data_IF_569952986861
#
_entry.id   IF_569952986861
#
_cell.length_a   1.000
_cell.length_b   1.000
_cell.length_c   1.000
_cell.angle_alpha   90.00
_cell.angle_beta   90.00
_cell.angle_gamma   90.00
#
_symmetry.space_group_name_H-M   'P 1'
#
loop_
_entity.id
_entity.type
_entity.pdbx_description
1 polymer ?
#
# COMPACT_ATOMS: atom_id res chain seq x y z
N UNK A 1 5.69 -21.25 -1.57
CA UNK A 1 5.30 -18.74 -2.31
C UNK A 1 6.86 -18.62 -1.12
N UNK A 2 6.94 -17.78 -1.75
CA UNK A 2 8.08 -16.49 -0.90
C UNK A 2 7.73 -15.28 -0.62
N UNK A 3 7.40 -14.67 0.49
CA UNK A 3 6.79 -13.25 0.19
C UNK A 3 7.99 -12.57 0.13
N UNK A 4 8.11 -11.57 -0.73
CA UNK A 4 8.93 -10.40 -0.73
C UNK A 4 8.27 -9.05 -0.27
N UNK A 5 9.04 -8.50 0.43
CA UNK A 5 8.96 -7.37 1.08
C UNK A 5 9.91 -6.19 0.62
N UNK A 6 10.19 -5.14 0.24
CA UNK A 6 11.14 -3.90 -0.29
C UNK A 6 10.08 -2.34 0.87
N UNK A 7 11.18 -1.70 1.77
CA UNK A 7 10.85 -1.01 2.22
C UNK A 7 11.89 0.09 2.05
N UNK A 8 12.17 1.15 1.78
CA UNK A 8 13.38 2.08 1.40
C UNK A 8 14.20 0.96 0.21
N UNK A 9 15.61 1.14 0.72
CA UNK A 9 16.76 0.31 0.19
C UNK A 9 16.90 -1.17 0.40
N UNK A 10 15.95 -1.43 1.75
CA UNK A 10 15.78 -2.78 2.12
C UNK A 10 15.25 -3.71 1.61
N UNK A 11 15.20 -5.07 1.34
CA UNK A 11 14.66 -6.27 1.38
C UNK A 11 15.18 -6.91 1.63
N UNK A 12 13.64 -7.76 2.06
CA UNK A 12 13.35 -9.40 3.03
C UNK A 12 12.71 -9.98 2.15
N UNK A 13 12.97 -11.25 2.49
CA UNK A 13 12.36 -12.43 1.66
C UNK A 13 12.21 -13.73 2.72
N UNK A 14 10.64 -13.77 2.92
CA UNK A 14 10.35 -14.74 4.14
C UNK A 14 9.67 -15.98 3.32
N UNK A 15 10.07 -17.27 3.86
CA UNK A 15 8.81 -18.50 3.51
C UNK A 15 8.20 -19.57 4.15
N UNK A 16 8.71 -19.50 5.87
CA UNK A 16 8.32 -19.66 7.05
C UNK A 16 7.13 -19.16 7.48
N UNK A 17 6.45 -19.07 8.29
CA UNK A 17 5.14 -18.46 9.18
C UNK A 17 6.30 -17.66 10.37
N UNK A 18 6.69 -18.30 11.04
CA UNK A 18 7.50 -17.12 11.90
C UNK A 18 8.70 -16.11 11.30
N UNK A 19 9.13 -16.83 9.82
CA UNK A 19 9.98 -15.24 9.12
C UNK A 19 9.42 -14.30 8.45
N UNK A 20 7.66 -15.03 8.17
CA UNK A 20 7.10 -13.68 7.54
C UNK A 20 6.26 -12.65 8.68
N UNK A 21 6.18 -13.48 9.82
CA UNK A 21 5.22 -12.80 11.03
C UNK A 21 6.76 -11.93 11.72
N UNK A 22 8.13 -12.53 11.70
CA UNK A 22 9.30 -11.11 12.01
C UNK A 22 9.27 -10.13 10.97
N UNK A 23 8.90 -10.25 9.75
CA UNK A 23 9.41 -9.42 8.69
C UNK A 23 8.24 -8.52 8.26
N UNK A 24 7.20 -9.01 8.76
CA UNK A 24 5.80 -8.02 9.15
C UNK A 24 6.03 -7.03 10.27
N UNK A 25 6.60 -7.57 11.21
CA UNK A 25 6.34 -6.92 12.25
C UNK A 25 7.60 -6.03 12.31
N UNK A 26 8.80 -6.32 11.85
CA UNK A 26 9.90 -5.02 11.10
C UNK A 26 9.44 -4.53 10.35
N UNK A 27 8.95 -4.90 9.35
CA UNK A 27 8.66 -3.77 8.14
C UNK A 27 7.29 -2.79 8.79
N UNK A 28 5.99 -3.07 9.64
CA UNK A 28 5.73 -2.36 9.54
C UNK A 28 6.30 -1.06 10.39
N UNK A 29 6.60 -1.53 11.73
CA UNK A 29 7.32 -1.03 12.41
C UNK A 29 7.95 0.06 11.81
N UNK A 30 8.68 -0.24 11.67
CA UNK A 30 9.49 0.94 10.42
C UNK A 30 8.92 1.83 9.54
N UNK A 31 7.87 1.75 9.46
CA UNK A 31 6.72 3.00 8.29
C UNK A 31 6.66 4.19 9.04
N UNK A 32 6.97 5.30 8.37
CA UNK A 32 7.10 6.23 8.98
C UNK A 32 6.19 7.56 7.66
N UNK A 33 5.11 8.24 8.59
CA UNK A 33 4.86 9.06 8.04
C UNK A 33 5.40 10.69 7.36
N UNK A 34 4.85 11.40 6.82
CA UNK A 34 5.18 12.40 6.28
C UNK A 34 5.72 13.27 8.07
N UNK A 35 7.06 13.55 8.15
CA UNK A 35 7.63 14.81 8.90
C UNK A 35 8.43 15.48 9.09
N UNK A 36 8.24 16.99 9.09
CA UNK A 36 8.92 17.91 9.34
C UNK A 36 9.51 18.80 10.58
N UNK A 37 10.44 17.97 11.78
CA UNK A 37 10.83 17.91 12.71
C UNK A 37 12.13 18.71 12.35
N UNK A 38 12.26 20.00 12.47
CA UNK A 38 13.21 20.67 12.27
C UNK A 38 13.75 20.90 11.32
N UNK A 39 14.86 20.81 10.99
CA UNK A 39 15.74 20.58 9.57
C UNK A 39 15.68 19.57 9.16
N UNK A 40 15.60 18.63 9.19
CA UNK A 40 15.18 17.15 8.97
C UNK A 40 14.18 17.08 8.25
N UNK A 41 14.28 17.00 6.93
CA UNK A 41 12.54 16.31 6.23
C UNK A 41 12.82 15.17 5.62
N UNK A 42 11.74 14.10 6.39
CA UNK A 42 11.20 13.04 5.89
C UNK A 42 9.76 12.58 5.04
N UNK A 43 9.83 12.30 3.46
CA UNK A 43 9.02 11.94 3.07
C UNK A 43 8.04 11.10 3.16
N UNK A 44 7.91 10.42 4.02
CA UNK A 44 7.48 9.17 4.58
C UNK A 44 8.00 7.77 3.99
N UNK A 45 7.84 6.67 4.61
CA UNK A 45 8.35 5.24 4.02
C UNK A 45 6.94 4.33 3.59
N UNK A 46 7.05 3.73 2.49
CA UNK A 46 6.10 3.03 1.90
C UNK A 46 6.76 1.58 1.59
N UNK A 47 5.84 0.67 2.07
CA UNK A 47 6.58 -0.85 1.99
C UNK A 47 5.32 -1.41 1.15
N UNK A 48 5.68 -2.48 0.32
CA UNK A 48 5.85 -3.07 -1.08
C UNK A 48 6.00 -4.98 -0.45
N UNK A 49 5.22 -5.37 -0.60
CA UNK A 49 4.60 -6.66 -0.07
C UNK A 49 3.89 -7.68 -1.35
N UNK A 50 4.52 -8.61 -1.44
CA UNK A 50 4.21 -9.35 -2.80
C UNK A 50 4.74 -10.79 -2.40
N UNK A 51 3.80 -11.77 -2.97
CA UNK A 51 3.98 -13.40 -3.07
C UNK A 51 4.21 -14.00 -4.18
N UNK A 52 5.38 -14.47 -4.52
CA UNK A 52 6.07 -15.41 -5.41
C UNK A 52 6.98 -16.42 -5.57
N UNK A 53 6.59 -17.36 -6.55
CA UNK A 53 7.32 -18.74 -6.68
C UNK A 53 9.03 -18.77 -6.27
N UNK A 54 9.37 -17.44 -6.28
CA UNK A 54 10.79 -17.01 -6.44
C UNK A 54 11.21 -15.60 -5.81
N UNK A 55 12.70 -15.06 -5.65
CA UNK A 55 13.00 -13.90 -4.64
C UNK A 55 13.39 -12.83 -5.51
N UNK A 56 12.43 -11.79 -5.52
CA UNK A 56 12.76 -10.92 -6.84
C UNK A 56 14.51 -10.04 -6.37
N UNK A 57 15.17 -9.95 -6.83
CA UNK A 57 16.91 -9.26 -6.24
C UNK A 57 17.08 -8.59 -6.78
N UNK A 58 16.58 -7.89 -8.20
CA UNK A 58 17.35 -6.86 -9.17
C UNK A 58 15.35 -6.22 -9.79
N UNK A 59 15.73 -5.06 -9.68
CA UNK A 59 15.17 -3.91 -9.86
C UNK A 59 13.97 -4.60 -11.84
N UNK A 60 14.52 -4.81 -12.22
CA UNK A 60 14.35 -5.55 -13.42
C UNK A 60 13.55 -6.55 -13.39
N UNK A 61 13.54 -7.49 -12.20
CA UNK A 61 12.36 -8.82 -11.95
C UNK A 61 11.88 -8.60 -10.75
N UNK A 62 9.93 -7.96 -11.50
CA UNK A 62 9.14 -7.37 -10.78
C UNK A 62 8.15 -8.31 -10.26
N UNK A 63 7.94 -8.55 -8.94
CA UNK A 63 6.64 -9.21 -9.11
C UNK A 63 4.97 -9.01 -9.65
N UNK A 64 4.34 -9.71 -9.78
CA UNK A 64 3.21 -9.93 -10.51
C UNK A 64 1.70 -9.31 -9.82
N UNK A 65 2.40 -9.15 -8.01
CA UNK A 65 0.90 -8.63 -7.78
C UNK A 65 2.23 -7.71 -6.18
N UNK A 66 1.25 -6.42 -5.81
CA UNK A 66 1.29 -5.83 -4.78
C UNK A 66 0.47 -5.09 -3.89
N UNK A 67 0.64 -5.00 -2.67
CA UNK A 67 0.07 -4.70 -1.49
C UNK A 67 1.40 -3.35 -1.02
N UNK A 68 0.78 -2.61 -1.58
CA UNK A 68 1.68 -1.27 -0.83
C UNK A 68 0.33 -0.55 0.35
N UNK A 69 1.91 -0.40 1.27
CA UNK A 69 1.36 -0.02 2.27
C UNK A 69 2.22 1.45 3.42
N UNK A 70 1.59 1.98 3.77
CA UNK A 70 1.68 3.51 4.15
C UNK A 70 0.93 3.68 6.25
N UNK A 71 1.75 3.89 6.87
CA UNK A 71 1.24 4.80 8.19
C UNK A 71 1.84 5.71 8.00
N UNK A 72 0.89 6.56 9.01
CA UNK A 72 1.10 7.63 9.96
C UNK A 72 0.69 7.75 11.17
N UNK A 73 1.37 7.14 12.02
CA UNK A 73 1.28 7.29 13.69
C UNK A 73 0.80 8.13 14.23
N UNK A 74 1.29 9.32 13.97
CA UNK A 74 0.93 10.37 14.01
C UNK A 74 -0.49 11.21 14.42
N UNK A 75 -0.91 10.77 12.92
CA UNK A 75 -2.76 10.63 12.92
C UNK A 75 -3.46 9.55 13.28
N UNK A 76 -2.68 8.26 13.47
CA UNK A 76 -3.45 7.06 13.54
C UNK A 76 -3.74 6.46 12.30
N UNK A 77 -3.71 6.88 11.23
CA UNK A 77 -4.05 6.18 10.10
C UNK A 77 -3.23 5.90 9.12
N UNK A 78 -3.70 4.84 8.53
CA UNK A 78 -2.70 5.17 6.99
C UNK A 78 -3.70 4.05 5.70
N UNK A 79 -2.99 3.71 4.64
CA UNK A 79 -3.51 3.43 3.90
C UNK A 79 -3.28 2.58 2.75
N UNK A 80 -3.84 2.18 1.89
CA UNK A 80 -3.72 0.62 1.27
C UNK A 80 -3.37 0.64 -0.62
N UNK A 81 -2.61 0.52 -1.42
CA UNK A 81 -2.97 0.12 -2.47
C UNK A 81 -2.19 -1.36 -3.11
N UNK A 82 -3.36 -1.81 -4.01
CA UNK A 82 -3.28 -2.75 -4.43
C UNK A 82 -3.44 -3.21 -5.97
N UNK A 83 -2.46 -3.82 -6.79
CA UNK A 83 -2.30 -3.49 -8.47
C UNK A 83 -1.63 -5.16 -8.83
N UNK A 84 -2.00 -6.02 -9.41
CA UNK A 84 -0.92 -6.95 -10.31
C UNK A 84 -0.47 -6.36 -11.80
N UNK A 85 0.39 -7.10 -12.51
CA UNK A 85 0.95 -6.62 -13.43
C UNK A 85 0.21 -7.63 -14.30
N UNK A 86 1.04 -7.52 -15.99
CA UNK A 86 0.23 -8.78 -16.54
C UNK A 86 0.86 -9.75 -16.92
N UNK A 87 1.75 -10.29 -16.00
CA UNK A 87 1.88 -11.73 -15.66
C UNK A 87 1.20 -12.40 -14.00
N UNK A 88 0.10 -11.61 -14.00
CA UNK A 88 -0.24 -12.33 -12.58
C UNK A 88 -1.38 -13.77 -12.85
N UNK A 89 -0.93 -14.37 -12.35
CA UNK A 89 -1.60 -16.01 -12.54
C UNK A 89 -2.63 -15.97 -11.75
N UNK A 90 -3.89 -14.81 -10.84
CA UNK A 90 -4.93 -15.29 -10.09
C UNK A 90 -6.03 -15.10 -11.36
N UNK A 91 -7.26 -14.42 -11.26
CA UNK A 91 -8.25 -14.74 -11.80
C UNK A 91 -8.23 -13.40 -13.01
N UNK A 92 -8.50 -14.49 -14.38
CA UNK A 92 -8.03 -13.45 -15.90
C UNK A 92 -9.60 -12.52 -15.74
N UNK A 93 -10.00 -12.15 -14.76
CA UNK A 93 -10.84 -10.82 -15.12
C UNK A 93 -10.30 -9.53 -15.56
N UNK A 94 -10.50 -8.87 -16.30
CA UNK A 94 -9.92 -7.69 -16.98
C UNK A 94 -9.90 -6.49 -16.23
N UNK A 95 -11.29 -6.64 -15.18
CA UNK A 95 -10.94 -5.51 -14.18
C UNK A 95 -10.40 -5.86 -13.20
N UNK A 96 -9.12 -7.46 -12.60
CA UNK A 96 -8.36 -7.22 -11.86
C UNK A 96 -7.13 -7.20 -12.60
N UNK A 97 -6.82 -7.09 -13.88
CA UNK A 97 -5.51 -7.06 -14.59
C UNK A 97 -5.39 -5.28 -14.56
N UNK A 98 -6.24 -4.76 -15.34
CA UNK A 98 -6.11 -3.43 -15.71
C UNK A 98 -6.24 -2.63 -14.56
N UNK A 99 -6.28 -2.77 -13.12
CA UNK A 99 -6.88 -1.70 -12.48
C UNK A 99 -5.59 -1.50 -10.98
N UNK A 100 -5.68 -0.42 -10.31
CA UNK A 100 -5.14 -0.36 -9.28
C UNK A 100 -6.17 -0.07 -8.56
N UNK A 101 -6.08 -0.26 -7.30
CA UNK A 101 -6.96 -0.25 -5.80
C UNK A 101 -6.27 0.28 -4.68
N UNK A 102 -7.47 0.98 -4.32
CA UNK A 102 -7.19 1.81 -2.70
C UNK A 102 -8.42 1.48 -2.09
N UNK A 103 -7.64 1.10 -0.64
CA UNK A 103 -8.66 0.70 0.94
C UNK A 103 -9.70 2.35 0.49
N UNK A 104 -10.57 1.53 0.44
CA UNK A 104 -11.93 2.45 1.08
C UNK A 104 -12.54 2.57 2.32
N UNK A 105 -12.20 3.84 2.89
CA UNK A 105 -13.34 4.06 4.62
C UNK A 105 -14.42 4.69 4.08
N UNK A 106 -15.83 3.90 4.79
CA UNK A 106 -16.81 4.54 4.73
C UNK A 106 -16.93 5.22 5.67
N UNK A 107 -16.48 5.67 6.97
CA UNK A 107 -16.28 6.72 7.62
C UNK A 107 -15.05 7.56 7.92
N UNK A 108 -15.06 8.01 6.69
CA UNK A 108 -13.79 8.77 6.78
C UNK A 108 -13.45 9.34 8.06
N UNK A 109 -11.88 10.43 8.26
CA UNK A 109 -12.01 11.25 9.33
C UNK A 109 -12.10 13.01 8.25
N UNK A 110 -12.99 13.55 9.20
CA UNK A 110 -12.88 15.21 8.31
C UNK A 110 -11.63 15.74 8.68
N UNK A 111 -10.85 15.34 8.88
CA UNK A 111 -9.44 16.14 8.86
C UNK A 111 -8.32 15.46 8.11
N UNK A 112 -7.29 16.05 7.20
CA UNK A 112 -6.45 15.21 6.59
C UNK A 112 -5.29 14.33 7.57
N UNK A 113 -5.28 12.97 6.94
CA UNK A 113 -4.40 11.90 7.58
C UNK A 113 -2.70 12.58 7.48
N UNK A 114 -2.53 12.91 6.33
CA UNK A 114 -1.12 13.28 5.91
C UNK A 114 -0.74 11.57 5.47
N UNK A 115 -1.32 11.11 5.39
CA UNK A 115 -0.61 9.47 4.97
C UNK A 115 0.05 9.64 3.52
N UNK A 116 0.91 9.55 3.43
CA UNK A 116 1.63 9.61 2.02
C UNK A 116 1.56 8.23 1.09
N UNK A 117 1.05 8.55 0.37
CA UNK A 117 0.78 7.24 -1.35
C UNK A 117 2.09 6.95 -1.89
N UNK A 118 3.03 8.07 -2.29
CA UNK A 118 4.33 7.66 -2.75
C UNK A 118 5.52 8.75 -2.07
N UNK A 119 6.61 8.39 -1.83
CA UNK A 119 7.08 9.21 -1.13
C UNK A 119 8.62 9.84 -2.28
N UNK A 120 8.25 9.81 -3.17
CA UNK A 120 8.90 10.46 -4.45
C UNK A 120 8.26 11.32 -5.18
N UNK A 121 7.05 11.68 -5.03
CA UNK A 121 6.49 12.75 -5.23
C UNK A 121 5.56 12.69 -4.33
N UNK A 122 4.93 14.16 -4.09
CA UNK A 122 4.23 14.77 -2.65
C UNK A 122 2.89 14.24 -2.71
N UNK A 123 2.33 13.12 -2.52
CA UNK A 123 1.05 12.58 -3.06
C UNK A 123 0.91 11.88 -1.57
N UNK A 124 -0.27 11.99 -0.96
CA UNK A 124 -1.06 11.75 0.04
C UNK A 124 -2.33 11.17 -0.51
N UNK A 125 -2.68 9.83 0.52
CA UNK A 125 -3.86 9.67 -0.03
C UNK A 125 -5.60 10.45 0.20
N UNK A 126 -6.49 9.89 -0.29
CA UNK A 126 -7.58 10.51 0.02
C UNK A 126 -7.53 10.25 1.21
N UNK A 127 -8.35 11.33 2.11
CA UNK A 127 -8.98 10.33 3.31
C UNK A 127 -9.78 9.43 3.54
N UNK A 128 -10.58 9.42 1.78
CA UNK A 128 -11.44 8.33 2.04
C UNK A 128 -10.67 7.30 1.91
N UNK A 129 -10.04 7.15 1.34
CA UNK A 129 -9.14 6.38 0.99
C UNK A 129 -8.02 5.47 2.27
N UNK A 130 -7.91 6.18 3.57
CA UNK A 130 -7.14 6.11 4.95
C UNK A 130 -7.86 5.22 5.75
N UNK A 131 -7.48 4.50 6.47
CA UNK A 131 -7.93 3.26 7.49
C UNK A 131 -7.45 3.69 8.97
N UNK A 132 -7.57 3.28 9.59
CA UNK A 132 -7.17 3.17 11.50
C UNK A 132 -6.40 2.48 11.14
N UNK A 133 -4.97 2.42 11.89
CA UNK A 133 -3.98 1.65 11.40
C UNK A 133 -3.98 0.16 11.96
N UNK A 134 -4.90 -0.44 12.76
CA UNK A 134 -5.13 -1.54 13.32
C UNK A 134 -5.76 -2.13 12.12
N UNK A 135 -6.89 -1.69 11.42
CA UNK A 135 -7.22 -2.03 9.99
C UNK A 135 -6.22 -2.65 8.80
N UNK A 136 -5.50 -1.40 9.01
CA UNK A 136 -4.24 -1.71 8.18
C UNK A 136 -2.94 -2.70 8.50
N UNK A 137 -2.58 -3.08 9.61
CA UNK A 137 -2.41 -4.13 9.98
C UNK A 137 -2.95 -5.26 10.14
N UNK A 138 -4.17 -5.48 10.23
CA UNK A 138 -5.54 -6.45 9.96
C UNK A 138 -4.79 -7.03 8.73
N UNK A 139 -5.43 -6.43 7.87
CA UNK A 139 -5.06 -6.64 6.17
C UNK A 139 -3.47 -6.71 5.51
N UNK A 140 -2.56 -6.32 6.02
CA UNK A 140 -1.38 -6.36 6.10
C UNK A 140 -1.39 -7.82 6.57
N UNK A 141 -1.86 -8.87 8.02
CA UNK A 141 -1.56 -9.96 8.47
C UNK A 141 -2.48 -11.32 7.49
N UNK A 142 -3.81 -10.61 7.00
CA UNK A 142 -4.47 -11.38 6.17
C UNK A 142 -4.26 -11.59 4.99
N UNK A 143 -3.33 -10.43 4.30
CA UNK A 143 -2.53 -10.79 3.18
C UNK A 143 -1.36 -11.59 3.15
N UNK A 144 -0.62 -11.41 4.47
CA UNK A 144 0.63 -12.94 4.40
C UNK A 144 -0.29 -13.97 4.68
N UNK A 145 -1.02 -14.48 5.49
CA UNK A 145 -1.44 -15.62 5.88
C UNK A 145 -2.19 -16.18 4.54
N UNK A 146 -2.53 -15.48 4.38
CA UNK A 146 -3.28 -16.39 2.90
C UNK A 146 -2.72 -16.55 1.78
N UNK A 147 -1.27 -16.15 1.37
CA UNK A 147 -0.89 -16.71 0.61
C UNK A 147 -0.76 -16.51 -0.92
N UNK A 148 -1.61 -16.11 -1.20
CA UNK A 148 -2.31 -15.93 -3.13
C UNK A 148 -2.06 -14.63 -3.93
N UNK A 149 -1.60 -13.57 -2.89
CA UNK A 149 -1.34 -11.68 -3.84
C UNK A 149 -2.37 -11.57 -4.10
N UNK A 150 -3.85 -11.98 -3.52
CA UNK A 150 -4.64 -11.35 -3.87
C UNK A 150 -4.91 -10.51 -2.45
N UNK A 151 -5.61 -9.29 -3.06
CA UNK A 151 -6.55 -8.20 -2.25
C UNK A 151 -7.29 -8.86 -0.84
N UNK A 152 -6.83 -8.49 0.58
CA UNK A 152 -7.36 -8.69 1.52
C UNK A 152 -9.13 -7.98 1.23
N UNK A 153 -9.63 -8.91 2.23
CA UNK A 153 -11.62 -8.98 2.47
C UNK A 153 -12.03 -8.47 3.38
N UNK A 154 -11.32 -8.11 4.47
CA UNK A 154 -10.92 -7.64 5.64
C UNK A 154 -10.91 -6.31 5.61
N UNK A 155 -11.08 -5.27 4.41
CA UNK A 155 -10.82 -4.13 4.10
C UNK A 155 -11.93 -3.90 2.82
N UNK A 156 -12.75 -2.51 2.67
CA UNK A 156 -13.03 -2.53 1.46
C UNK A 156 -12.13 -2.10 0.35
N UNK A 157 -12.50 -1.98 -0.78
CA UNK A 157 -11.65 -1.75 -2.41
C UNK A 157 -12.06 -0.19 -3.18
N UNK A 158 -11.71 0.15 -3.54
CA UNK A 158 -12.36 1.12 -4.79
C UNK A 158 -11.17 1.07 -5.54
N UNK A 159 -11.79 1.41 -6.82
CA UNK A 159 -10.84 1.82 -7.53
C UNK A 159 -9.81 2.96 -7.63
N UNK A 160 -8.68 3.54 -7.91
CA UNK A 160 -7.68 4.08 -7.91
C UNK A 160 -6.70 4.60 -8.79
N UNK A 161 -5.49 4.84 -8.10
CA UNK A 161 -4.36 5.20 -8.65
C UNK A 161 -2.91 4.95 -8.07
N UNK A 162 -2.07 4.59 -8.10
CA UNK A 162 -0.97 4.70 -7.81
C UNK A 162 0.11 5.32 -6.73
N UNK A 163 -1.22 6.58 -6.79
CA UNK A 163 -1.30 7.93 -6.33
C UNK A 163 -1.81 8.01 -4.85
N UNK A 164 -2.33 6.84 -4.66
CA UNK A 164 -3.77 6.60 -3.63
C UNK A 164 -4.74 7.75 -3.80
N UNK A 165 -5.13 8.21 -4.86
CA UNK A 165 -6.50 8.72 -5.30
C UNK A 165 -7.23 7.84 -5.80
N UNK A 166 -8.51 8.16 -5.44
CA UNK A 166 -9.74 7.54 -5.92
C UNK A 166 -10.21 7.73 -7.28
N UNK A 167 -10.39 6.86 -7.82
CA UNK A 167 -11.59 7.05 -9.55
C UNK A 167 -12.62 7.61 -9.12
N UNK A 168 -13.62 7.49 -7.95
CA UNK A 168 -14.51 8.10 -7.92
C UNK A 168 -14.85 8.88 -7.80
N UNK A 169 -13.58 10.09 -7.55
CA UNK A 169 -13.57 11.55 -7.19
C UNK A 169 -13.68 12.00 -8.55
N UNK A 170 -14.54 12.53 -8.92
CA UNK A 170 -14.49 13.56 -10.08
C UNK A 170 -13.80 14.76 -9.98
N UNK A 171 -12.85 14.68 -11.02
CA UNK A 171 -11.76 15.72 -10.94
C UNK A 171 -12.80 16.89 -10.92
N UNK A 172 -12.85 17.96 -9.98
CA UNK A 172 -12.93 19.07 -9.55
C UNK A 172 -11.69 19.66 -10.36
N UNK A 173 -12.51 19.89 -11.81
CA UNK A 173 -11.78 20.72 -12.72
C UNK A 173 -12.31 22.34 -12.37
N UNK A 174 -11.73 22.87 -10.87
CA UNK A 174 -11.51 24.31 -11.05
C UNK A 174 -10.53 24.81 -11.79
N UNK A 175 -10.35 24.26 -13.32
CA UNK A 175 -9.34 25.43 -13.69
C UNK A 175 -10.48 26.59 -14.17
N UNK A 176 -9.92 27.91 -13.47
CA UNK A 176 -10.65 29.14 -13.60
C UNK A 176 -10.45 29.44 -15.18
N UNK A 177 -11.93 29.91 -15.84
CA UNK A 177 -11.91 30.25 -16.80
C UNK A 177 -10.86 31.34 -17.17
N UNK A 178 -9.99 31.66 -18.61
CA UNK A 178 -9.30 32.18 -19.42
C UNK A 178 -9.88 33.43 -19.79
#
# INVERSE_FOLDING_TARGET
>A
MILNVTCNDRRWFAETDTEVSTVVAEVLGSLQGWNKRGEHWHPGTIAWFSWSDRRHVSDADMPNNFLVVSLNRDSGYGGLIWFVNSGYPGPETDEVLDNIWVSDNPNPPDFDTEVVSNPGEPYWFDPRSTLPIEEIEAAVHEFCRVRTGIRPECVQWTLGEVSGRRADRELETDLPPY
#
